data_IF_991558636297
#
_entry.id   IF_991558636297
#
_cell.length_a   1.000
_cell.length_b   1.000
_cell.length_c   1.000
_cell.angle_alpha   90.00
_cell.angle_beta   90.00
_cell.angle_gamma   90.00
#
_symmetry.space_group_name_H-M   'P 1'
#
loop_
_entity.id
_entity.type
_entity.pdbx_description
1 polymer ?
#
# COMPACT_ATOMS: atom_id res chain seq x y z
N UNK A 1 0.85 6.71 17.17
CA UNK A 1 2.22 6.28 16.55
C UNK A 1 3.22 7.78 16.82
N UNK A 2 3.00 8.59 16.43
CA UNK A 2 4.15 10.11 16.13
C UNK A 2 4.78 10.06 17.70
N UNK A 3 3.50 9.60 18.48
CA UNK A 3 4.46 10.52 19.92
C UNK A 3 5.34 9.88 20.28
N UNK A 4 5.27 8.41 20.06
CA UNK A 4 6.28 7.62 20.69
C UNK A 4 7.77 7.08 19.97
N UNK A 5 7.24 7.50 18.43
CA UNK A 5 8.38 7.49 17.76
C UNK A 5 9.43 8.59 17.97
N UNK A 6 8.65 9.85 18.55
CA UNK A 6 9.31 10.98 18.67
C UNK A 6 10.63 11.09 19.77
N UNK A 7 9.90 10.46 20.57
CA UNK A 7 10.28 9.90 22.45
C UNK A 7 11.52 9.41 21.90
N UNK A 8 11.33 8.00 20.93
CA UNK A 8 12.48 7.44 20.61
C UNK A 8 13.78 8.30 19.79
N UNK A 9 13.27 8.76 18.54
CA UNK A 9 13.94 9.85 18.13
C UNK A 9 15.01 10.51 18.64
N UNK A 10 14.65 11.12 19.57
CA UNK A 10 15.34 12.12 21.03
C UNK A 10 15.78 11.24 22.25
N UNK A 11 15.63 9.92 22.73
CA UNK A 11 16.37 9.05 23.65
C UNK A 11 16.96 8.07 23.45
N UNK A 12 16.42 7.12 22.04
CA UNK A 12 17.35 6.03 21.73
C UNK A 12 16.49 5.60 20.47
N UNK A 13 18.07 6.11 19.57
CA UNK A 13 17.91 6.28 18.27
C UNK A 13 17.98 4.14 17.44
N UNK A 14 18.45 3.73 18.35
CA UNK A 14 18.31 2.33 18.13
C UNK A 14 16.71 1.46 18.16
N UNK A 15 16.13 1.95 19.40
CA UNK A 15 14.41 1.78 19.61
C UNK A 15 13.82 2.17 18.22
N UNK A 16 14.12 3.48 17.92
CA UNK A 16 13.47 4.34 16.34
C UNK A 16 13.70 3.33 15.47
N UNK A 17 15.13 3.21 15.06
CA UNK A 17 15.18 1.95 13.88
C UNK A 17 14.37 1.00 13.98
N UNK A 18 14.23 0.18 15.10
CA UNK A 18 13.30 -0.80 14.86
C UNK A 18 11.67 -0.88 15.15
N UNK A 19 11.66 0.41 15.31
CA UNK A 19 9.99 0.84 15.87
C UNK A 19 9.82 1.14 13.97
N UNK A 20 10.43 1.94 13.43
CA UNK A 20 10.16 2.16 11.99
C UNK A 20 10.19 0.89 10.98
N UNK A 21 11.14 0.14 11.23
CA UNK A 21 11.05 -1.17 10.02
C UNK A 21 10.19 -2.41 11.30
N UNK A 22 9.71 -2.02 12.08
CA UNK A 22 8.74 -3.32 12.21
C UNK A 22 7.01 -2.26 11.79
N UNK A 23 6.75 -1.13 11.78
CA UNK A 23 6.02 -0.40 11.24
C UNK A 23 6.04 -0.57 9.33
N UNK A 24 6.45 -0.42 8.84
CA UNK A 24 6.94 -0.50 7.32
C UNK A 24 6.35 -2.04 7.17
N UNK A 25 7.08 -3.21 8.05
CA UNK A 25 6.71 -4.54 7.78
C UNK A 25 5.15 -5.04 8.25
N UNK A 26 4.52 -3.98 9.31
CA UNK A 26 2.96 -4.43 9.46
C UNK A 26 2.17 -3.41 8.51
N UNK A 27 2.73 -3.25 8.06
CA UNK A 27 2.10 -1.95 6.76
C UNK A 27 1.98 -2.55 5.85
N UNK A 28 3.32 -3.48 5.02
CA UNK A 28 2.93 -4.14 4.03
C UNK A 28 2.50 -5.35 4.22
N UNK A 29 2.46 -6.36 5.58
CA UNK A 29 1.63 -7.32 5.96
C UNK A 29 -0.05 -6.81 5.64
N UNK A 30 -0.26 -5.78 6.53
CA UNK A 30 -2.24 -5.13 6.19
C UNK A 30 -2.39 -4.83 4.68
N UNK A 31 -1.77 -4.05 3.88
CA UNK A 31 -1.86 -3.37 2.53
C UNK A 31 -1.76 -4.19 1.54
N UNK A 32 -1.09 -5.02 1.27
CA UNK A 32 -0.97 -5.66 0.38
C UNK A 32 -1.95 -6.80 -0.14
N UNK A 33 -2.12 -7.38 1.11
CA UNK A 33 -3.84 -8.04 0.68
C UNK A 33 -4.57 -7.22 0.20
N UNK A 34 -4.67 -6.00 0.88
CA UNK A 34 -6.00 -5.16 0.59
C UNK A 34 -5.86 -4.82 -1.09
N UNK A 35 -4.91 -4.09 -1.20
CA UNK A 35 -4.29 -3.77 -2.47
C UNK A 35 -4.73 -4.72 -3.43
N UNK A 36 -3.91 -5.92 -3.44
CA UNK A 36 -4.16 -6.96 -4.30
C UNK A 36 -5.34 -7.53 -4.69
N UNK A 37 -6.31 -7.36 -3.64
CA UNK A 37 -7.82 -8.08 -3.16
C UNK A 37 -8.76 -7.20 -4.05
N UNK A 38 -8.71 -5.68 -3.80
CA UNK A 38 -9.21 -3.99 -4.29
C UNK A 38 -8.92 -4.53 -6.02
N UNK A 39 -7.74 -4.99 -6.08
CA UNK A 39 -7.35 -5.46 -8.20
C UNK A 39 -7.75 -6.20 -8.16
N UNK A 40 -7.75 -7.26 -7.83
CA UNK A 40 -8.70 -8.41 -8.19
C UNK A 40 -10.30 -8.78 -8.23
N UNK A 41 -10.56 -7.72 -7.59
CA UNK A 41 -12.03 -7.54 -7.19
C UNK A 41 -12.88 -6.23 -7.84
N UNK A 42 -11.82 -5.35 -8.95
CA UNK A 42 -12.31 -4.27 -8.67
C UNK A 42 -13.39 -4.41 -10.54
N UNK A 43 -13.33 -5.11 -10.73
CA UNK A 43 -15.33 -5.59 -11.62
C UNK A 43 -15.93 -5.45 -10.77
N UNK A 44 -16.05 -6.59 -9.91
CA UNK A 44 -17.34 -7.05 -9.26
C UNK A 44 -17.32 -5.79 -7.75
N UNK A 45 -16.19 -4.58 -7.74
CA UNK A 45 -16.69 -3.59 -6.66
C UNK A 45 -17.15 -2.40 -7.64
N UNK A 46 -17.11 -2.12 -8.52
CA UNK A 46 -17.57 -1.20 -9.50
C UNK A 46 -19.26 -1.38 -10.02
N UNK A 47 -19.32 -2.92 -10.17
CA UNK A 47 -20.66 -3.19 -11.14
C UNK A 47 -21.78 -3.44 -9.57
N UNK A 48 -21.22 -3.39 -8.42
CA UNK A 48 -22.24 -3.08 -7.16
C UNK A 48 -21.94 -2.13 -6.96
N UNK A 49 -21.50 -0.86 -6.89
CA UNK A 49 -21.12 0.25 -6.52
C UNK A 49 -22.09 1.02 -7.24
N UNK A 50 -21.61 1.21 -8.34
CA UNK A 50 -21.55 2.09 -9.82
C UNK A 50 -22.98 1.30 -10.92
N UNK A 51 -22.77 -0.16 -10.97
CA UNK A 51 -23.79 -0.30 -12.20
C UNK A 51 -22.96 -0.79 -13.10
N UNK A 52 -23.68 -1.62 -14.28
CA UNK A 52 -23.07 -1.71 -15.36
C UNK A 52 -22.35 -0.81 -16.24
N UNK A 53 -23.27 0.41 -16.22
CA UNK A 53 -22.67 1.60 -17.30
C UNK A 53 -21.89 2.06 -16.93
N UNK A 54 -21.31 1.90 -15.87
CA UNK A 54 -19.72 2.36 -15.40
C UNK A 54 -18.57 1.12 -15.33
N UNK A 55 -18.76 -0.13 -16.32
CA UNK A 55 -18.03 -0.69 -16.39
C UNK A 55 -16.89 -0.26 -16.85
N UNK A 56 -16.39 1.14 -17.84
CA UNK A 56 -15.26 1.28 -18.45
C UNK A 56 -14.48 1.81 -16.97
N UNK A 57 -14.77 2.13 -15.77
CA UNK A 57 -14.13 2.78 -14.74
C UNK A 57 -13.61 1.38 -14.28
N UNK A 58 -13.53 0.11 -14.43
CA UNK A 58 -12.46 -0.88 -14.02
C UNK A 58 -11.63 -0.51 -14.32
N UNK A 59 -10.60 -0.25 -15.12
CA UNK A 59 -9.05 -0.01 -15.05
C UNK A 59 -8.71 1.08 -14.08
N UNK A 60 -9.70 1.90 -13.68
CA UNK A 60 -9.60 3.09 -13.05
C UNK A 60 -9.23 2.72 -11.70
N UNK A 61 -10.17 1.81 -11.23
CA UNK A 61 -10.47 1.26 -9.53
C UNK A 61 -9.41 0.08 -9.57
N UNK A 62 -8.84 -0.18 -10.58
CA UNK A 62 -7.39 -1.51 -10.92
C UNK A 62 -6.16 -0.47 -10.71
N UNK A 63 -5.97 0.58 -11.15
CA UNK A 63 -4.87 1.74 -10.89
C UNK A 63 -5.06 2.54 -9.42
N UNK A 64 -6.30 2.31 -8.93
CA UNK A 64 -6.58 3.32 -7.41
C UNK A 64 -5.85 2.16 -6.98
N UNK A 65 -6.64 0.78 -6.77
CA UNK A 65 -5.93 -0.58 -6.06
C UNK A 65 -4.55 -0.38 -5.92
N UNK A 66 -3.96 0.10 -6.90
CA UNK A 66 -2.12 0.15 -6.65
C UNK A 66 -1.70 1.18 -6.36
N UNK A 67 -2.71 2.46 -6.15
CA UNK A 67 -2.00 3.50 -5.90
C UNK A 67 -2.49 3.36 -3.69
N UNK A 68 -3.54 2.95 -3.33
CA UNK A 68 -3.36 2.37 -2.19
C UNK A 68 -2.23 1.61 -1.46
N UNK A 69 -1.15 0.86 -2.38
CA UNK A 69 0.02 0.19 -1.73
C UNK A 69 0.95 1.62 -1.48
N UNK A 70 0.82 2.46 -2.58
CA UNK A 70 2.00 4.14 -2.25
C UNK A 70 1.66 4.75 -1.54
N UNK A 71 0.32 5.04 -1.21
CA UNK A 71 0.24 5.92 -0.11
C UNK A 71 -0.03 5.42 0.67
N UNK A 72 -0.01 4.52 1.44
CA UNK A 72 0.17 3.42 2.67
C UNK A 72 1.12 3.71 3.00
N UNK A 73 2.35 3.46 1.89
CA UNK A 73 4.23 3.81 2.46
C UNK A 73 4.76 4.77 2.28
N UNK A 74 3.94 5.86 1.59
CA UNK A 74 4.54 7.10 1.61
C UNK A 74 4.07 7.82 2.80
N UNK A 75 3.08 8.04 3.43
CA UNK A 75 2.20 8.16 4.68
C UNK A 75 3.53 7.90 5.98
N UNK A 76 3.62 6.64 6.20
CA UNK A 76 4.78 6.44 6.46
C UNK A 76 6.05 7.14 7.10
N UNK A 77 7.05 7.19 5.52
CA UNK A 77 8.20 7.88 5.11
C UNK A 77 7.91 9.60 5.11
N UNK A 78 6.72 9.72 4.83
CA UNK A 78 6.54 11.29 5.19
C UNK A 78 6.28 11.87 6.27
N UNK A 79 5.35 11.05 7.82
CA UNK A 79 5.25 11.27 8.98
C UNK A 79 5.71 10.77 9.81
N UNK A 80 6.78 9.49 9.63
CA UNK A 80 7.15 8.79 10.85
C UNK A 80 8.80 9.28 10.52
N UNK A 81 9.42 9.74 9.39
CA UNK A 81 10.36 9.60 9.19
C UNK A 81 11.18 11.23 8.82
N UNK A 82 10.69 11.63 7.62
CA UNK A 82 11.37 13.34 6.92
C UNK A 82 10.49 13.88 7.78
N UNK A 83 9.32 13.87 8.49
CA UNK A 83 8.72 14.87 9.31
C UNK A 83 9.41 15.10 10.84
N UNK A 84 9.40 13.68 11.22
CA UNK A 84 10.19 13.83 12.53
C UNK A 84 11.33 14.61 12.49
N UNK A 85 12.51 14.26 11.27
CA UNK A 85 14.01 14.72 11.57
C UNK A 85 13.31 16.47 11.32
N UNK A 86 12.63 17.09 11.04
CA UNK A 86 11.99 18.27 10.83
C UNK A 86 12.52 18.85 9.42
N UNK A 87 12.56 17.99 8.22
CA UNK A 87 13.02 17.75 6.90
C UNK A 87 11.56 18.37 6.02
N UNK A 88 10.43 19.43 6.70
CA UNK A 88 9.49 20.00 5.75
C UNK A 88 9.53 20.60 4.53
N UNK A 89 11.11 21.37 4.51
CA UNK A 89 11.57 21.81 3.31
C UNK A 89 12.01 21.27 2.20
N UNK A 90 12.58 19.91 1.97
CA UNK A 90 12.36 18.60 1.35
C UNK A 90 11.34 18.14 1.00
N UNK A 91 10.50 18.08 2.04
CA UNK A 91 9.07 17.24 1.50
C UNK A 91 8.46 18.39 0.48
N UNK A 92 8.44 19.93 1.15
CA UNK A 92 7.11 21.20 -0.11
C UNK A 92 8.11 20.92 -1.16
N UNK A 93 9.06 20.46 -1.27
CA UNK A 93 9.71 21.08 -2.55
C UNK A 93 9.95 20.10 -3.40
N UNK A 94 10.12 18.73 -3.05
CA UNK A 94 9.57 17.37 -4.24
C UNK A 94 8.13 17.18 -4.17
N UNK A 95 6.95 17.85 -3.28
CA UNK A 95 5.92 17.78 -3.28
C UNK A 95 5.49 18.78 -4.54
N UNK A 96 6.26 19.67 -4.46
CA UNK A 96 6.22 20.98 -5.65
C UNK A 96 6.34 20.33 -7.04
N UNK A 97 7.76 19.96 -7.08
CA UNK A 97 8.39 19.27 -8.38
C UNK A 97 7.31 18.12 -9.08
N UNK A 98 6.77 17.22 -7.88
CA UNK A 98 5.96 16.07 -8.42
C UNK A 98 4.73 17.27 -9.31
N UNK A 99 4.08 17.47 -8.36
CA UNK A 99 2.78 18.23 -8.49
C UNK A 99 3.09 18.76 -10.11
N UNK A 100 4.12 19.59 -10.19
CA UNK A 100 4.60 20.50 -11.48
C UNK A 100 4.10 19.27 -12.32
N UNK A 101 5.36 18.02 -12.57
CA UNK A 101 5.47 17.12 -13.40
C UNK A 101 3.78 16.27 -13.89
N UNK A 102 2.83 15.87 -12.32
CA UNK A 102 1.66 15.66 -12.64
C UNK A 102 0.91 16.32 -13.84
N UNK A 103 1.15 17.86 -13.65
CA UNK A 103 0.17 18.82 -14.38
C UNK A 103 0.54 18.71 -15.57
N UNK A 104 2.24 18.60 -15.85
CA UNK A 104 3.06 18.68 -17.54
C UNK A 104 2.21 17.34 -17.88
N UNK A 105 2.56 15.65 -17.59
CA UNK A 105 2.00 15.12 -17.79
C UNK A 105 0.70 14.71 -18.16
N UNK A 106 -0.86 15.70 -17.35
CA UNK A 106 -1.72 15.76 -17.53
C UNK A 106 -2.19 16.64 -19.28
N UNK A 107 -1.27 17.48 -19.07
CA UNK A 107 -1.26 18.24 -20.52
C UNK A 107 -0.66 17.55 -21.47
N UNK A 108 0.23 16.63 -21.33
CA UNK A 108 0.98 15.85 -22.81
C UNK A 108 0.26 14.77 -23.11
N UNK A 109 -0.53 14.21 -22.33
CA UNK A 109 -1.26 13.30 -22.37
C UNK A 109 -2.61 13.34 -22.38
N UNK A 110 -3.10 14.39 -22.57
CA UNK A 110 -4.50 15.13 -22.49
C UNK A 110 -5.00 15.08 -23.85
N UNK A 111 -4.95 14.90 -24.89
CA UNK A 111 -5.08 14.54 -25.97
C UNK A 111 -5.90 13.29 -25.93
N UNK A 112 -5.93 12.65 -25.02
CA UNK A 112 -6.28 10.61 -24.57
C UNK A 112 -7.16 10.47 -23.26
N UNK A 113 -7.45 12.02 -22.54
CA UNK A 113 -8.03 11.35 -21.37
C UNK A 113 -9.26 10.98 -20.92
N UNK A 114 -8.95 9.57 -20.75
CA UNK A 114 -9.79 8.83 -19.70
C UNK A 114 -9.50 9.26 -18.75
N UNK A 115 -10.32 8.85 -17.87
CA UNK A 115 -10.24 9.07 -16.15
C UNK A 115 -8.82 7.76 -15.60
N UNK A 116 -8.56 6.72 -16.58
CA UNK A 116 -7.85 5.94 -16.30
C UNK A 116 -6.01 5.90 -15.97
N UNK A 117 -6.47 7.17 -17.66
CA UNK A 117 -4.93 7.89 -17.48
C UNK A 117 -4.20 8.95 -16.50
N UNK A 118 -5.72 10.13 -16.15
CA UNK A 118 -5.15 11.01 -15.09
C UNK A 118 -5.10 10.46 -13.51
N UNK A 119 -5.24 8.45 -13.43
CA UNK A 119 -4.85 7.76 -12.09
C UNK A 119 -3.48 7.64 -12.29
N UNK A 120 -3.18 7.41 -13.69
CA UNK A 120 -1.94 6.38 -14.20
C UNK A 120 -0.41 7.41 -13.78
N UNK A 121 -0.97 9.00 -14.22
CA UNK A 121 -0.07 9.86 -13.90
C UNK A 121 0.49 10.26 -12.75
N UNK A 122 -0.83 10.81 -12.27
CA UNK A 122 -0.75 10.85 -10.37
C UNK A 122 -0.10 9.44 -9.47
N UNK A 123 -0.55 7.75 -9.98
CA UNK A 123 0.78 6.93 -9.87
C UNK A 123 2.24 7.44 -9.53
N UNK A 124 2.10 7.17 -11.36
CA UNK A 124 3.67 7.75 -11.46
C UNK A 124 4.55 8.71 -10.59
N UNK A 125 3.76 9.87 -10.57
CA UNK A 125 4.34 11.02 -9.79
C UNK A 125 4.59 10.71 -8.24
N UNK A 126 3.37 9.99 -7.59
CA UNK A 126 3.48 9.42 -6.00
C UNK A 126 4.60 8.73 -6.22
N UNK A 127 4.88 7.63 -7.17
CA UNK A 127 5.83 6.79 -6.82
C UNK A 127 7.32 7.29 -7.50
N UNK A 128 7.31 8.81 -8.22
CA UNK A 128 8.67 9.24 -8.08
C UNK A 128 9.13 10.05 -6.95
N UNK A 129 8.02 10.32 -6.03
CA UNK A 129 7.69 11.37 -4.73
C UNK A 129 8.67 10.10 -3.86
N UNK A 130 8.29 9.29 -4.37
CA UNK A 130 8.32 8.01 -2.68
C UNK A 130 9.82 7.61 -3.23
N UNK A 131 10.38 7.65 -4.19
CA UNK A 131 11.53 6.94 -4.76
C UNK A 131 12.44 8.21 -4.40
N UNK A 132 12.19 9.59 -4.74
CA UNK A 132 12.99 10.96 -4.07
C UNK A 132 12.87 10.83 -2.47
N UNK A 133 12.24 10.55 -1.61
CA UNK A 133 11.98 10.53 -0.54
C UNK A 133 12.73 9.70 0.51
N UNK A 134 13.20 8.05 -0.74
CA UNK A 134 14.12 7.03 -0.13
C UNK A 134 15.30 7.43 -0.23
N UNK A 135 15.54 8.34 -1.46
CA UNK A 135 16.61 8.77 -1.52
C UNK A 135 17.43 9.64 -0.84
N UNK A 136 16.61 10.43 -0.77
CA UNK A 136 16.69 11.16 0.41
C UNK A 136 16.82 10.68 2.07
N UNK A 137 16.25 9.87 2.02
CA UNK A 137 16.60 9.06 3.61
C UNK A 137 17.55 8.53 3.90
N UNK A 138 18.01 7.55 2.71
CA UNK A 138 19.48 6.69 2.73
C UNK A 138 20.80 7.65 2.24
N UNK A 139 20.62 9.07 1.74
CA UNK A 139 21.79 9.77 1.24
C UNK A 139 21.87 10.95 2.41
N UNK A 140 21.18 10.89 2.66
CA UNK A 140 21.14 12.69 3.74
C UNK A 140 20.76 12.02 5.05
N UNK A 141 20.10 11.54 6.01
CA UNK A 141 19.74 11.37 6.93
C UNK A 141 20.37 9.87 7.42
N UNK A 142 21.37 9.10 6.41
CA UNK A 142 22.09 7.80 6.39
C UNK A 142 20.87 6.86 7.10
N UNK A 143 19.82 6.70 7.09
CA UNK A 143 19.14 5.89 7.78
C UNK A 143 18.43 4.76 6.68
N UNK A 144 18.80 3.42 7.14
CA UNK A 144 17.90 2.07 6.36
C UNK A 144 16.79 2.17 6.99
N UNK A 145 15.64 2.68 6.78
CA UNK A 145 14.20 2.22 7.00
C UNK A 145 13.50 0.62 6.93
N UNK A 146 14.50 -0.23 5.69
CA UNK A 146 14.49 -1.73 5.63
C UNK A 146 13.51 -1.44 4.40
N UNK A 147 12.61 -0.37 3.58
CA UNK A 147 11.42 -0.44 2.80
C UNK A 147 11.57 -1.80 1.29
N UNK A 148 12.76 -1.95 1.35
CA UNK A 148 13.03 -2.54 -0.07
C UNK A 148 13.58 -4.05 0.60
N UNK A 149 13.87 -4.88 2.04
CA UNK A 149 13.91 -5.75 2.89
C UNK A 149 12.90 -6.74 1.90
N UNK A 150 13.53 -7.46 1.05
CA UNK A 150 13.27 -8.99 0.83
C UNK A 150 11.88 -9.76 1.45
N UNK A 151 12.14 -9.66 3.36
CA UNK A 151 11.22 -9.74 4.33
C UNK A 151 9.28 -9.05 4.30
N UNK A 152 9.84 -7.73 3.56
CA UNK A 152 8.53 -6.99 3.33
C UNK A 152 7.40 -7.12 1.85
N UNK A 153 8.60 -7.76 0.62
CA UNK A 153 8.09 -9.09 -0.68
C UNK A 153 7.08 -9.63 -0.39
N UNK A 154 7.47 -10.72 0.27
CA UNK A 154 7.19 -11.80 0.97
C UNK A 154 5.38 -11.56 1.02
N UNK A 155 4.57 -10.75 1.86
CA UNK A 155 3.60 -9.80 2.01
C UNK A 155 2.77 -10.20 0.58
N UNK A 156 3.46 -9.09 -0.03
CA UNK A 156 2.74 -8.94 -1.83
C UNK A 156 2.76 -10.22 -2.22
N UNK A 157 4.05 -10.92 -2.06
CA UNK A 157 4.08 -12.41 -3.02
C UNK A 157 3.26 -13.59 -2.61
N UNK A 158 2.53 -13.67 -0.85
CA UNK A 158 1.56 -14.48 -1.16
C UNK A 158 0.06 -13.78 -1.15
N UNK A 159 0.13 -12.74 -1.63
CA UNK A 159 -1.38 -12.33 -1.57
C UNK A 159 -1.20 -12.74 -2.94
N UNK A 160 -0.73 -12.67 -4.04
CA UNK A 160 -1.26 -12.27 -5.81
C UNK A 160 -1.65 -13.68 -5.31
N UNK A 161 -1.76 -14.83 -4.61
CA UNK A 161 -2.30 -15.97 -4.54
C UNK A 161 -4.07 -15.89 -4.73
N UNK A 162 -4.36 -14.25 -4.41
CA UNK A 162 -6.00 -14.04 -4.66
C UNK A 162 -6.44 -13.57 -6.00
N UNK A 163 -5.55 -13.57 -7.12
CA UNK A 163 -5.83 -13.84 -7.99
C UNK A 163 -6.19 -14.72 -8.34
N UNK A 164 -5.36 -16.26 -8.25
CA UNK A 164 -6.07 -17.67 -8.98
C UNK A 164 -7.25 -17.68 -7.74
N UNK A 165 -7.27 -17.70 -7.15
CA UNK A 165 -8.44 -18.10 -6.15
C UNK A 165 -9.92 -16.59 -6.54
N UNK A 166 -9.74 -15.91 -6.75
CA UNK A 166 -11.03 -14.79 -7.61
C UNK A 166 -11.52 -15.58 -8.64
N UNK A 167 -10.15 -15.82 -9.53
CA UNK A 167 -10.59 -16.28 -10.97
C UNK A 167 -11.21 -17.84 -10.66
N UNK A 168 -11.05 -18.55 -9.46
CA UNK A 168 -11.78 -19.80 -9.38
C UNK A 168 -12.94 -19.14 -8.90
N UNK A 169 -13.58 -18.39 -7.90
CA UNK A 169 -14.61 -18.07 -7.30
C UNK A 169 -15.24 -17.58 -8.24
N UNK A 170 -15.01 -17.34 -9.61
CA UNK A 170 -15.50 -16.33 -10.67
C UNK A 170 -16.62 -17.92 -11.19
N UNK A 171 -15.59 -18.81 -11.82
CA UNK A 171 -16.24 -19.64 -12.06
C UNK A 171 -17.28 -20.42 -11.38
N UNK A 172 -17.70 -19.97 -10.40
CA UNK A 172 -19.40 -20.63 -9.98
C UNK A 172 -20.24 -19.84 -10.15
N UNK A 173 -20.16 -19.03 -11.15
CA UNK A 173 -20.99 -17.61 -11.66
C UNK A 173 -21.96 -17.32 -10.69
N UNK A 174 -21.45 -17.34 -9.34
CA UNK A 174 -22.40 -16.35 -8.58
C UNK A 174 -22.65 -14.81 -8.97
N UNK A 175 -23.69 -14.34 -7.84
CA UNK A 175 -23.86 -12.60 -8.15
C UNK A 175 -22.55 -12.27 -7.72
N UNK A 176 -22.76 -10.98 -8.54
CA UNK A 176 -21.61 -9.94 -8.36
C UNK A 176 -21.33 -9.55 -6.65
N UNK A 177 -22.47 -9.68 -5.50
CA UNK A 177 -21.99 -9.90 -4.10
C UNK A 177 -21.49 -10.81 -3.97
N UNK A 178 -22.44 -12.12 -3.80
CA UNK A 178 -21.70 -13.19 -3.02
C UNK A 178 -20.35 -12.87 -3.70
N UNK A 179 -20.14 -13.05 -4.86
CA UNK A 179 -18.62 -13.09 -5.54
C UNK A 179 -17.50 -12.50 -4.41
N UNK A 180 -17.79 -11.29 -4.35
CA UNK A 180 -16.93 -10.64 -3.38
C UNK A 180 -17.13 -11.30 -1.87
N UNK A 181 -18.06 -11.54 -1.39
CA UNK A 181 -18.28 -12.20 -0.36
C UNK A 181 -17.04 -13.34 0.17
N UNK A 182 -17.69 -14.22 -1.00
CA UNK A 182 -16.66 -15.50 -1.03
C UNK A 182 -15.48 -15.22 -1.39
N UNK A 183 -15.16 -14.94 -2.21
CA UNK A 183 -13.54 -14.40 -2.77
C UNK A 183 -12.82 -13.78 -1.51
N UNK A 184 -13.39 -12.72 -0.49
CA UNK A 184 -13.09 -12.34 0.66
C UNK A 184 -12.20 -12.63 1.47
N UNK A 185 -13.33 -13.93 2.16
CA UNK A 185 -13.40 -14.78 2.81
C UNK A 185 -12.35 -15.91 2.47
N UNK A 186 -12.47 -16.63 1.23
CA UNK A 186 -11.63 -17.56 0.96
C UNK A 186 -9.75 -16.63 0.81
N UNK A 187 -10.12 -15.41 0.20
CA UNK A 187 -8.27 -15.20 0.41
C UNK A 187 -7.95 -14.74 1.68
N UNK A 188 -8.84 -13.87 3.04
CA UNK A 188 -8.09 -14.27 4.08
C UNK A 188 -8.11 -15.29 4.44
N UNK A 189 -8.99 -16.27 4.46
CA UNK A 189 -8.10 -17.75 5.07
C UNK A 189 -6.99 -17.95 4.96
N UNK A 190 -6.91 -18.53 3.16
CA UNK A 190 -5.69 -18.34 2.38
C UNK A 190 -4.46 -17.73 3.39
N UNK A 191 -4.72 -16.46 3.19
CA UNK A 191 -3.35 -15.76 3.76
C UNK A 191 -3.38 -15.90 5.10
N UNK A 192 -4.02 -15.83 5.90
CA UNK A 192 -3.81 -16.54 7.41
C UNK A 192 -3.44 -17.29 7.58
N UNK A 193 -3.90 -18.38 6.98
CA UNK A 193 -2.99 -19.82 7.02
C UNK A 193 -1.51 -19.92 6.59
N UNK A 194 -1.22 -19.64 5.13
CA UNK A 194 -0.30 -19.31 5.25
C UNK A 194 1.33 -18.46 5.84
N UNK A 195 0.41 -17.53 5.96
CA UNK A 195 1.17 -16.35 7.56
C UNK A 195 1.14 -17.49 8.85
N UNK A 196 0.87 -18.13 9.36
CA UNK A 196 0.64 -19.25 10.83
C UNK A 196 1.73 -20.34 10.14
N UNK A 197 1.54 -21.21 8.51
CA UNK A 197 2.79 -21.54 8.41
C UNK A 197 4.17 -21.28 8.35
N UNK A 198 3.92 -20.29 7.78
CA UNK A 198 5.42 -19.20 7.94
C UNK A 198 6.20 -18.47 9.02
N UNK A 199 5.23 -18.95 10.05
CA UNK A 199 5.75 -18.80 11.69
C UNK A 199 6.27 -17.16 11.26
N UNK A 200 5.17 -16.32 10.47
CA UNK A 200 5.36 -14.99 10.61
C UNK A 200 5.80 -13.99 11.75
N UNK A 201 6.72 -13.53 11.98
CA UNK A 201 7.26 -12.56 13.26
C UNK A 201 6.23 -11.43 13.71
N UNK A 202 5.61 -11.08 12.57
CA UNK A 202 5.07 -9.44 12.47
C UNK A 202 3.53 -10.25 12.90
N UNK A 203 2.88 -11.21 12.17
CA UNK A 203 1.81 -12.04 12.13
C UNK A 203 1.57 -12.70 14.16
N UNK A 204 2.43 -12.90 13.72
CA UNK A 204 2.79 -13.61 15.81
C UNK A 204 2.13 -12.43 16.42
N UNK A 205 3.13 -11.41 16.32
CA UNK A 205 3.26 -10.14 16.94
C UNK A 205 1.66 -9.45 17.69
N UNK A 206 0.92 -9.70 16.42
CA UNK A 206 -0.61 -8.80 16.51
C UNK A 206 -1.18 -9.88 17.09
N UNK A 207 -1.02 -11.21 17.04
CA UNK A 207 -2.07 -12.50 17.50
C UNK A 207 -0.93 -12.30 18.96
N UNK A 208 -0.51 -12.09 19.87
CA UNK A 208 -0.44 -12.25 20.69
C UNK A 208 -0.69 -10.68 21.95
N UNK A 209 -0.60 -9.80 20.95
CA UNK A 209 -1.19 -8.55 21.36
C UNK A 209 -3.04 -8.19 21.79
N UNK A 210 -3.33 -9.19 21.28
CA UNK A 210 -5.16 -9.50 21.20
C UNK A 210 -4.83 -10.62 22.19
N UNK A 211 -4.49 -11.22 22.44
CA UNK A 211 -4.22 -12.68 23.42
C UNK A 211 -4.30 -11.87 24.62
N UNK A 212 -2.77 -11.03 25.11
CA UNK A 212 -2.68 -10.96 26.64
C UNK A 212 -4.11 -9.15 26.96
N UNK A 213 -4.77 -9.10 25.61
CA UNK A 213 -5.87 -7.87 26.00
C UNK A 213 -7.02 -8.80 26.88
N UNK A 214 -7.00 -9.75 27.08
CA UNK A 214 -8.36 -10.52 27.56
C UNK A 214 -7.57 -11.14 29.04
#
# INVERSE_FOLDING_TARGET
MIPRLSYYLENDFGAYKTGIKQMIRINFLLIAPVSIGLLGLSKEIVLIFAGNQYANAIPSMQLFALRVFILSTEAIVYNQVIFLFRKENFLMKANALCGLLNVVFDFTLCQCINSSTAILTTLICEGLFQIMCYIYIYKKLQLDIGLFKFANFKYIIISMLFIPTIWLVRSFELSELLTVIVAVFSCMTIYILLLILNKDSAANMIINKITIKK
#
